data_IF_256371409051
#
_entry.id   IF_256371409051
#
_cell.length_a   1.000
_cell.length_b   1.000
_cell.length_c   1.000
_cell.angle_alpha   90.00
_cell.angle_beta   90.00
_cell.angle_gamma   90.00
#
_symmetry.space_group_name_H-M   'P 1'
#
loop_
_entity.id
_entity.type
_entity.pdbx_description
1 polymer ?
#
# COMPACT_ATOMS: atom_id res chain seq x y z
N UNK A 1 32.51 0.05 18.87
CA UNK A 1 32.07 -0.18 17.76
C UNK A 1 33.21 1.18 16.60
N UNK A 2 33.40 0.21 15.13
CA UNK A 2 34.18 1.54 14.57
C UNK A 2 34.00 0.78 12.93
N UNK A 3 33.57 1.49 11.85
CA UNK A 3 33.68 0.99 10.54
C UNK A 3 33.63 2.48 9.85
N UNK A 4 34.38 2.49 8.43
CA UNK A 4 33.54 3.03 7.69
C UNK A 4 32.98 2.96 6.33
N UNK A 5 31.93 3.29 6.05
CA UNK A 5 30.95 3.50 4.97
C UNK A 5 30.98 4.99 4.04
N UNK A 6 30.17 4.52 2.73
CA UNK A 6 30.15 5.76 1.96
C UNK A 6 28.78 6.46 2.34
N UNK A 7 28.80 7.93 2.41
CA UNK A 7 27.86 8.30 3.21
C UNK A 7 26.35 8.41 2.19
N UNK A 8 26.53 7.93 0.96
CA UNK A 8 25.27 7.82 0.17
C UNK A 8 24.94 6.79 0.55
N UNK A 9 25.69 5.75 0.45
CA UNK A 9 25.18 4.40 0.32
C UNK A 9 24.23 3.77 1.97
N UNK A 10 25.08 4.66 3.12
CA UNK A 10 24.33 4.65 4.44
C UNK A 10 22.99 5.23 3.74
N UNK A 11 22.93 6.59 3.84
CA UNK A 11 21.88 7.59 3.33
C UNK A 11 20.86 6.56 2.84
N UNK A 12 21.17 5.75 1.65
CA UNK A 12 20.24 4.99 0.42
C UNK A 12 19.56 4.13 1.57
N UNK A 13 20.20 3.27 2.29
CA UNK A 13 19.91 2.08 3.14
C UNK A 13 19.15 2.44 4.29
N UNK A 14 19.53 3.59 4.94
CA UNK A 14 18.26 4.74 6.06
C UNK A 14 17.26 4.89 5.59
N UNK A 15 16.89 5.64 4.57
CA UNK A 15 15.87 6.32 3.77
C UNK A 15 14.84 5.30 3.63
N UNK A 16 15.24 4.45 3.35
CA UNK A 16 13.68 3.29 2.95
C UNK A 16 13.31 2.31 4.34
N UNK A 17 14.21 2.22 5.23
CA UNK A 17 13.58 1.87 6.79
C UNK A 17 13.70 2.85 7.70
N UNK A 18 13.49 3.71 7.14
CA UNK A 18 13.41 5.31 8.34
C UNK A 18 11.81 5.48 8.10
N UNK A 19 10.83 4.91 7.05
CA UNK A 19 9.52 4.70 6.94
C UNK A 19 9.10 3.68 8.12
N UNK A 20 9.54 2.87 8.86
CA UNK A 20 8.76 2.12 9.76
C UNK A 20 9.04 3.07 11.33
N UNK A 21 10.10 4.06 11.06
CA UNK A 21 10.17 5.24 12.28
C UNK A 21 9.13 5.99 12.51
N UNK A 22 8.36 5.77 13.84
CA UNK A 22 6.94 6.40 13.94
C UNK A 22 7.22 8.10 14.27
N UNK A 23 6.22 8.86 13.86
CA UNK A 23 6.88 10.58 13.90
C UNK A 23 6.99 10.88 15.74
N UNK A 24 5.91 10.18 16.51
CA UNK A 24 6.00 9.92 18.03
C UNK A 24 5.87 8.50 18.33
N UNK A 25 6.38 7.91 19.06
CA UNK A 25 6.49 6.60 20.10
C UNK A 25 6.10 7.12 21.69
N UNK A 26 5.41 6.32 21.99
CA UNK A 26 5.41 5.67 23.78
C UNK A 26 6.78 5.06 23.93
N UNK A 27 7.29 4.13 23.08
CA UNK A 27 8.37 4.12 23.45
C UNK A 27 9.92 4.94 22.24
N UNK A 28 10.65 5.81 23.40
CA UNK A 28 11.42 7.08 22.61
C UNK A 28 12.75 5.70 21.63
N UNK A 29 12.71 4.68 21.95
CA UNK A 29 14.17 4.16 21.59
C UNK A 29 14.19 3.59 20.39
N UNK A 30 12.47 3.61 19.97
CA UNK A 30 11.82 3.28 18.32
C UNK A 30 11.98 4.71 17.76
N UNK A 31 12.19 5.92 18.09
CA UNK A 31 13.12 7.00 17.17
C UNK A 31 14.60 7.33 16.46
N UNK A 32 15.00 5.92 17.24
CA UNK A 32 16.53 5.65 16.88
C UNK A 32 16.42 4.34 15.80
N UNK A 33 17.33 4.28 14.64
CA UNK A 33 18.15 3.28 14.45
C UNK A 33 18.63 2.01 15.23
N UNK A 34 18.66 0.80 14.90
CA UNK A 34 19.60 -0.29 16.14
C UNK A 34 20.31 0.02 14.83
N UNK A 35 21.80 -0.59 15.44
CA UNK A 35 22.98 -0.90 14.58
C UNK A 35 23.40 -1.92 14.93
N UNK A 36 23.47 -3.06 14.14
CA UNK A 36 24.21 -3.90 14.55
C UNK A 36 25.63 -4.69 13.79
N UNK A 37 26.90 -4.06 14.19
CA UNK A 37 27.75 -4.58 13.03
C UNK A 37 28.15 -5.82 13.66
N UNK A 38 28.68 -6.86 12.57
CA UNK A 38 29.17 -7.90 12.50
C UNK A 38 30.28 -7.86 11.29
N UNK A 39 31.28 -8.15 11.71
CA UNK A 39 32.49 -8.59 10.94
C UNK A 39 32.53 -6.86 9.48
N UNK A 40 31.74 -6.92 8.73
CA UNK A 40 31.98 -5.99 7.29
C UNK A 40 30.37 -5.68 6.67
N UNK A 41 29.66 -6.10 8.59
CA UNK A 41 27.89 -6.30 7.51
C UNK A 41 27.14 -4.93 8.72
N UNK A 42 26.88 -4.19 8.33
CA UNK A 42 25.91 -3.18 9.17
C UNK A 42 24.68 -3.74 9.42
N UNK A 43 24.06 -4.17 10.13
CA UNK A 43 22.13 -4.73 10.29
C UNK A 43 21.77 -3.79 10.68
N UNK A 44 21.16 -3.14 10.27
CA UNK A 44 20.25 -1.35 10.43
C UNK A 44 18.81 -2.21 10.80
N UNK A 45 17.87 -1.64 11.35
CA UNK A 45 16.64 -1.79 12.25
C UNK A 45 15.85 -1.04 12.41
N UNK A 46 14.67 -0.30 11.99
CA UNK A 46 14.10 0.10 12.54
C UNK A 46 12.50 -0.48 12.41
N UNK A 47 11.86 0.11 13.73
CA UNK A 47 10.34 -0.14 14.42
C UNK A 47 9.48 0.43 14.63
N UNK A 48 8.15 0.51 14.99
CA UNK A 48 6.95 0.70 15.45
C UNK A 48 6.86 -0.24 16.39
N UNK A 49 6.97 -1.07 16.57
CA UNK A 49 6.59 -2.26 17.29
C UNK A 49 5.20 -3.14 16.49
N UNK A 50 4.81 -2.52 15.38
CA UNK A 50 4.06 -3.33 14.84
C UNK A 50 4.79 -3.73 13.39
N UNK A 51 5.54 -3.10 12.84
CA UNK A 51 6.37 -3.15 11.45
C UNK A 51 7.38 -2.78 12.12
N UNK A 52 8.69 -3.11 11.78
CA UNK A 52 10.31 -3.86 11.76
C UNK A 52 10.41 -4.08 10.30
N UNK A 53 11.88 -2.90 9.82
CA UNK A 53 12.40 -3.02 8.43
C UNK A 53 13.97 -3.28 8.89
N UNK A 54 14.27 -4.15 8.25
CA UNK A 54 16.18 -4.67 8.63
C UNK A 54 16.89 -4.04 7.33
N UNK A 55 18.00 -3.71 6.71
CA UNK A 55 18.62 -3.45 6.13
C UNK A 55 20.00 -3.92 6.07
N UNK A 56 20.77 -4.82 5.20
CA UNK A 56 22.10 -5.04 5.26
C UNK A 56 23.14 -3.98 4.62
N UNK A 57 23.84 -3.29 5.51
CA UNK A 57 24.76 -2.38 4.38
C UNK A 57 26.22 -3.21 4.62
N UNK A 58 26.96 -3.12 3.37
CA UNK A 58 28.63 -3.73 3.61
C UNK A 58 29.23 -2.53 3.91
N UNK A 59 30.14 -2.39 4.90
CA UNK A 59 30.87 -1.48 5.33
C UNK A 59 32.70 -2.21 5.31
N UNK A 60 33.65 -0.39 5.78
CA UNK A 60 34.92 -1.40 5.51
C UNK A 60 35.64 -0.74 6.79
N UNK A 61 37.00 -1.38 6.60
CA UNK A 61 37.84 -1.12 7.90
C UNK A 61 37.33 -1.58 9.17
N UNK A 62 36.21 -1.94 9.56
CA UNK A 62 35.59 -2.86 10.80
C UNK A 62 37.00 -3.26 11.57
N UNK A 63 36.97 -2.54 12.97
CA UNK A 63 38.13 -2.78 14.01
C UNK A 63 37.25 -3.24 15.13
N UNK A 64 36.00 -2.46 15.62
CA UNK A 64 35.16 -3.21 16.70
C UNK A 64 33.83 -2.93 16.73
N UNK A 65 33.40 -4.39 17.03
CA UNK A 65 31.62 -5.07 16.59
C UNK A 65 31.20 -4.07 17.81
N UNK A 66 29.74 -4.38 17.47
CA UNK A 66 29.09 -4.17 18.71
C UNK A 66 27.65 -3.63 18.14
N UNK A 67 26.44 -2.89 19.10
CA UNK A 67 25.17 -3.12 19.47
C UNK A 67 24.89 -1.81 19.60
N UNK A 68 24.02 -0.47 19.60
CA UNK A 68 24.38 0.89 19.67
C UNK A 68 22.10 1.06 18.82
N UNK A 69 22.11 1.55 19.85
CA UNK A 69 20.52 2.70 19.16
C UNK A 69 20.78 4.29 18.43
N UNK A 70 20.78 4.77 17.46
CA UNK A 70 20.96 5.89 17.12
C UNK A 70 20.35 6.40 16.48
N UNK A 71 20.12 7.83 16.73
CA UNK A 71 18.77 8.99 16.40
C UNK A 71 18.53 8.85 15.24
N UNK A 72 17.87 8.51 14.50
CA UNK A 72 17.18 8.54 13.29
C UNK A 72 17.16 9.75 12.83
N UNK A 73 16.37 10.58 13.15
CA UNK A 73 16.47 11.95 12.63
C UNK A 73 17.57 12.76 12.25
N UNK A 74 18.30 12.78 13.04
CA UNK A 74 19.30 13.45 13.30
C UNK A 74 20.59 12.84 12.04
N UNK A 75 20.89 11.38 12.40
CA UNK A 75 21.42 11.23 11.46
C UNK A 75 21.04 11.00 9.90
N UNK A 76 20.05 11.11 9.61
CA UNK A 76 19.66 11.20 7.87
C UNK A 76 19.74 13.01 7.76
N UNK A 77 19.18 13.49 8.85
CA UNK A 77 19.05 15.26 8.56
C UNK A 77 20.28 15.61 8.36
N UNK A 78 21.64 14.98 9.19
CA UNK A 78 22.75 14.75 8.66
C UNK A 78 23.93 14.52 7.17
N UNK A 79 23.66 13.80 7.13
CA UNK A 79 23.68 12.57 5.82
C UNK A 79 23.21 13.12 4.14
N UNK A 80 21.87 13.86 4.63
CA UNK A 80 21.94 14.54 3.43
C UNK A 80 22.15 15.65 2.72
N UNK A 81 22.80 16.56 3.75
CA UNK A 81 23.79 17.78 3.68
C UNK A 81 25.46 17.15 3.39
N UNK A 82 25.56 16.31 3.37
CA UNK A 82 26.73 15.66 2.96
C UNK A 82 27.14 14.98 1.45
N UNK A 83 28.16 15.67 0.53
CA UNK A 83 28.16 14.73 -0.51
C UNK A 83 28.39 13.54 -0.41
N UNK A 84 29.08 12.95 -1.83
CA UNK A 84 29.24 11.42 -1.52
C UNK A 84 30.25 11.27 -1.40
N UNK A 85 30.82 10.47 -0.30
CA UNK A 85 32.50 10.63 0.10
C UNK A 85 32.66 9.67 1.40
N UNK A 86 33.89 8.91 1.94
CA UNK A 86 33.81 8.34 3.24
C UNK A 86 33.78 9.01 4.06
N UNK A 87 32.64 7.94 5.03
CA UNK A 87 32.60 8.46 6.36
C UNK A 87 32.75 7.01 7.50
N UNK A 88 33.82 7.35 8.04
CA UNK A 88 33.87 7.07 9.60
C UNK A 88 33.03 7.13 10.75
N UNK A 89 32.71 6.19 11.33
CA UNK A 89 31.77 6.24 12.61
C UNK A 89 32.34 5.26 13.61
N UNK A 90 32.63 6.01 14.86
CA UNK A 90 33.27 5.00 15.91
C UNK A 90 32.03 5.75 17.11
N UNK A 91 32.10 4.25 18.02
CA UNK A 91 32.05 4.94 19.69
C UNK A 91 33.04 5.68 20.34
N UNK A 92 32.69 7.27 20.57
CA UNK A 92 34.14 7.95 20.96
C UNK A 92 33.55 7.73 22.91
N UNK A 93 32.61 7.70 23.42
CA UNK A 93 32.40 7.52 25.05
C UNK A 93 31.30 6.47 25.11
N UNK A 94 31.22 6.16 26.07
CA UNK A 94 29.86 5.22 26.45
C UNK A 94 28.38 6.10 26.15
N UNK A 95 28.08 7.05 25.66
CA UNK A 95 26.71 7.27 25.16
C UNK A 95 27.06 8.55 23.73
N UNK A 96 28.51 7.95 22.94
CA UNK A 96 28.64 9.30 22.18
C UNK A 96 28.92 8.37 20.99
N UNK A 97 28.51 8.84 19.47
CA UNK A 97 29.16 8.30 18.56
C UNK A 97 29.88 9.49 17.58
N UNK A 98 30.77 9.41 16.55
CA UNK A 98 31.65 10.12 16.41
C UNK A 98 31.19 9.81 14.69
N UNK A 99 30.50 10.83 13.86
CA UNK A 99 30.48 10.66 12.15
C UNK A 99 31.25 11.63 11.74
N UNK A 100 32.43 10.92 11.22
CA UNK A 100 33.96 11.80 10.73
C UNK A 100 33.53 11.44 9.04
N UNK A 101 33.73 13.23 8.48
CA UNK A 101 34.16 13.11 6.97
C UNK A 101 35.35 13.75 6.66
N UNK A 102 35.77 13.71 5.54
CA UNK A 102 36.91 14.50 5.11
C UNK A 102 37.41 16.05 5.61
N UNK A 103 36.30 16.77 6.07
CA UNK A 103 36.54 18.41 6.58
C UNK A 103 35.81 18.45 7.85
N UNK A 104 34.90 17.21 8.14
CA UNK A 104 34.63 17.63 9.68
C UNK A 104 34.42 16.30 10.46
N UNK A 105 33.80 16.35 11.72
CA UNK A 105 33.29 15.65 12.20
C UNK A 105 31.31 16.04 12.93
N UNK A 106 30.75 15.01 13.04
CA UNK A 106 29.55 15.41 14.39
C UNK A 106 29.38 14.34 15.44
N UNK A 107 29.40 14.58 16.40
CA UNK A 107 29.18 14.15 17.71
C UNK A 107 27.38 13.94 17.66
N UNK A 108 27.26 12.15 18.19
CA UNK A 108 25.50 12.09 18.40
C UNK A 108 25.59 11.26 19.27
N UNK A 109 24.38 11.11 20.33
CA UNK A 109 24.39 10.51 21.22
C UNK A 109 23.93 9.33 20.64
N UNK A 110 24.16 8.26 21.02
CA UNK A 110 23.55 6.57 21.32
C UNK A 110 22.95 6.25 22.46
N UNK A 111 21.95 5.13 22.67
CA UNK A 111 21.40 4.46 23.49
C UNK A 111 21.50 3.00 23.50
N UNK A 112 21.82 2.00 24.43
CA UNK A 112 22.09 0.96 24.82
C UNK A 112 20.75 0.32 23.95
N UNK A 113 21.44 -0.76 23.41
CA UNK A 113 20.60 -1.65 22.17
C UNK A 113 19.27 -2.99 23.15
N UNK A 114 19.96 -3.00 24.29
CA UNK A 114 18.78 -4.00 25.10
C UNK A 114 17.54 -3.40 25.12
N UNK A 115 17.52 -2.06 24.65
CA UNK A 115 16.26 -1.85 25.47
C UNK A 115 15.40 -1.75 24.04
N UNK A 116 16.06 -2.14 22.79
CA UNK A 116 15.27 -1.95 21.71
C UNK A 116 14.27 -3.22 21.44
N UNK A 117 13.11 -3.17 21.19
CA UNK A 117 11.91 -4.29 21.39
C UNK A 117 12.59 -4.82 19.45
N UNK A 118 12.51 -6.23 19.71
CA UNK A 118 12.60 -7.61 18.79
C UNK A 118 11.02 -8.33 18.62
N UNK A 119 11.07 -7.66 17.22
CA UNK A 119 9.73 -8.58 16.66
C UNK A 119 10.34 -9.77 15.85
N UNK A 120 9.72 -10.79 16.49
CA UNK A 120 10.18 -11.38 16.02
C UNK A 120 9.72 -12.10 14.44
N UNK A 121 10.16 -13.04 13.82
CA UNK A 121 10.57 -13.49 12.56
C UNK A 121 8.42 -14.48 12.94
N UNK A 122 8.35 -15.30 11.64
CA UNK A 122 7.40 -15.87 11.08
C UNK A 122 7.70 -17.08 11.80
N UNK A 123 6.94 -18.32 12.57
CA UNK A 123 7.26 -19.86 13.17
C UNK A 123 7.85 -20.52 12.07
N UNK A 124 8.07 -21.57 12.78
CA UNK A 124 8.77 -22.82 12.39
C UNK A 124 7.90 -23.21 11.58
N UNK A 125 6.42 -23.39 11.66
CA UNK A 125 5.53 -23.68 10.54
C UNK A 125 4.97 -23.04 9.75
N UNK A 126 5.70 -21.73 9.36
CA UNK A 126 5.53 -21.11 8.05
C UNK A 126 5.53 -20.96 6.75
N UNK A 127 4.47 -20.77 6.02
CA UNK A 127 4.37 -20.69 4.53
C UNK A 127 5.32 -19.99 3.77
N UNK A 128 6.09 -19.95 2.71
CA UNK A 128 7.03 -19.45 2.14
C UNK A 128 6.04 -19.22 0.71
N UNK A 129 6.40 -18.03 -0.24
CA UNK A 129 5.89 -17.99 -1.27
C UNK A 129 6.78 -17.15 -2.29
N UNK A 130 7.18 -17.26 -3.27
CA UNK A 130 7.68 -16.40 -4.14
C UNK A 130 6.70 -15.80 -5.19
N UNK A 131 6.86 -14.57 -5.05
CA UNK A 131 5.69 -13.33 -5.54
C UNK A 131 7.04 -12.54 -6.62
N UNK A 132 6.62 -12.71 -7.78
CA UNK A 132 7.42 -11.29 -8.75
C UNK A 132 6.59 -9.52 -7.81
N UNK A 133 7.90 -9.05 -8.23
CA UNK A 133 8.09 -7.62 -7.29
C UNK A 133 7.09 -6.65 -8.02
N UNK A 134 7.03 -6.76 -9.00
CA UNK A 134 6.07 -5.62 -10.21
C UNK A 134 4.77 -6.34 -9.80
N UNK A 135 4.32 -7.41 -9.58
CA UNK A 135 2.37 -8.07 -9.87
C UNK A 135 2.26 -7.68 -7.76
N UNK A 136 3.21 -7.43 -7.07
CA UNK A 136 2.85 -7.53 -5.85
C UNK A 136 3.05 -6.26 -5.51
N UNK A 137 3.75 -4.90 -5.78
CA UNK A 137 3.73 -3.58 -5.96
C UNK A 137 2.09 -3.14 -6.71
N UNK A 138 2.13 -4.00 -7.78
CA UNK A 138 0.80 -3.55 -8.91
C UNK A 138 -0.10 -3.67 -7.85
N UNK A 139 -0.87 -4.77 -7.52
CA UNK A 139 -1.85 -5.79 -6.33
C UNK A 139 -2.05 -4.70 -5.48
N UNK A 140 -0.96 -4.31 -4.63
CA UNK A 140 -1.33 -3.36 -3.61
C UNK A 140 -1.51 -1.95 -4.07
N UNK A 141 -0.48 -1.19 -5.32
CA UNK A 141 -1.38 -0.10 -5.88
C UNK A 141 -2.98 -0.39 -6.06
N UNK A 142 -2.91 -1.02 -6.62
CA UNK A 142 -4.29 -1.14 -7.21
C UNK A 142 -5.81 -1.48 -6.08
N UNK A 143 -5.80 -2.09 -5.20
CA UNK A 143 -6.75 -2.55 -3.97
C UNK A 143 -6.32 -1.46 -2.32
N UNK A 144 -4.94 -1.00 -2.30
CA UNK A 144 -5.19 -0.32 -1.20
C UNK A 144 -5.94 1.00 -0.46
N UNK A 145 -6.40 1.53 -1.48
CA UNK A 145 -7.45 2.59 -1.70
C UNK A 145 -8.62 2.35 -1.27
N UNK A 146 -8.89 0.96 -1.18
CA UNK A 146 -10.45 0.42 -0.87
C UNK A 146 -10.38 0.03 0.41
N UNK A 147 -9.42 0.17 1.25
CA UNK A 147 -9.09 -0.86 2.64
C UNK A 147 -10.14 0.25 3.42
N UNK A 148 -10.62 0.16 4.61
CA UNK A 148 -11.40 0.66 5.68
C UNK A 148 -10.17 1.59 6.77
N UNK A 149 -10.44 2.41 7.36
CA UNK A 149 -10.24 2.59 8.53
C UNK A 149 -11.77 2.68 9.74
N UNK A 150 -11.97 1.47 10.05
CA UNK A 150 -13.19 0.83 11.13
C UNK A 150 -12.80 0.28 12.45
N UNK A 151 -12.87 0.46 13.48
CA UNK A 151 -12.64 0.06 14.27
C UNK A 151 -13.39 -1.01 14.99
N UNK A 152 -14.60 -1.40 14.13
CA UNK A 152 -15.46 -2.09 14.25
C UNK A 152 -15.39 -3.59 13.63
N UNK A 153 -14.60 -3.58 12.16
CA UNK A 153 -13.95 -4.17 11.27
C UNK A 153 -12.68 -4.66 10.81
N UNK A 154 -12.21 -4.67 11.86
CA UNK A 154 -10.41 -4.42 11.66
C UNK A 154 -10.28 -5.50 10.29
N UNK A 155 -10.84 -6.07 10.36
CA UNK A 155 -10.33 -7.43 8.85
C UNK A 155 -10.48 -6.33 7.73
N UNK A 156 -11.50 -5.03 7.62
CA UNK A 156 -11.09 -4.48 6.29
C UNK A 156 -10.43 -3.24 6.43
N UNK A 157 -9.15 -3.09 7.70
CA UNK A 157 -8.05 -2.07 7.28
C UNK A 157 -7.10 -2.63 6.79
N UNK A 158 -7.25 -3.72 6.17
CA UNK A 158 -6.38 -4.24 5.50
C UNK A 158 -6.49 -5.07 3.85
N UNK A 159 -5.20 -5.34 3.26
CA UNK A 159 -5.62 -6.35 2.04
C UNK A 159 -5.68 -7.72 2.21
N UNK A 160 -6.63 -8.03 1.71
CA UNK A 160 -6.64 -9.84 1.76
C UNK A 160 -5.57 -10.15 1.05
N UNK A 161 -4.75 -11.37 0.97
CA UNK A 161 -3.96 -11.83 -0.03
C UNK A 161 -4.76 -13.13 0.31
N UNK A 162 -5.08 -13.57 -0.97
CA UNK A 162 -5.98 -14.99 -1.24
C UNK A 162 -5.34 -15.85 -2.24
N UNK A 163 -4.22 -16.75 -2.04
CA UNK A 163 -3.85 -17.64 -2.57
C UNK A 163 -4.17 -19.00 -3.09
N UNK A 164 -4.11 -19.13 -3.93
CA UNK A 164 -4.67 -20.21 -4.71
C UNK A 164 -3.72 -21.21 -5.57
N UNK A 165 -4.63 -22.33 -6.10
CA UNK A 165 -4.08 -22.86 -6.89
C UNK A 165 -3.77 -22.68 -8.82
N UNK A 166 -4.63 -21.92 -8.87
CA UNK A 166 -4.88 -21.40 -10.18
C UNK A 166 -4.11 -19.76 -10.32
N UNK A 167 -4.39 -19.29 -9.07
CA UNK A 167 -4.29 -18.13 -9.46
C UNK A 167 -4.42 -17.13 -7.68
N UNK A 168 -3.38 -16.09 -7.47
CA UNK A 168 -3.64 -15.56 -6.43
C UNK A 168 -4.58 -13.80 -6.66
N UNK A 169 -5.28 -13.46 -5.66
CA UNK A 169 -5.85 -12.38 -5.43
C UNK A 169 -5.98 -11.43 -4.34
N UNK A 170 -5.64 -10.19 -4.49
CA UNK A 170 -5.51 -9.41 -3.54
C UNK A 170 -6.98 -8.19 -3.83
N UNK A 171 -7.59 -8.45 -2.17
CA UNK A 171 -8.89 -7.70 -2.29
C UNK A 171 -8.68 -6.67 -0.88
N UNK A 172 -9.33 -5.40 -1.00
CA UNK A 172 -9.95 -4.74 0.03
C UNK A 172 -11.15 -4.31 -0.42
N UNK A 173 -11.54 -3.96 0.73
CA UNK A 173 -13.09 -3.24 0.93
C UNK A 173 -13.73 -2.10 2.20
N UNK A 174 -14.01 -1.26 2.18
CA UNK A 174 -14.54 -0.53 3.38
C UNK A 174 -16.43 -0.68 3.27
N UNK A 175 -16.60 -1.87 2.56
CA UNK A 175 -18.52 -2.08 2.57
C UNK A 175 -18.90 -1.23 1.58
N UNK A 176 -18.50 -0.30 1.27
CA UNK A 176 -19.14 0.45 0.11
C UNK A 176 -18.50 0.33 -1.40
N UNK A 177 -17.12 0.03 -1.30
CA UNK A 177 -16.38 -0.38 -2.60
C UNK A 177 -15.51 -1.95 -2.02
N UNK A 178 -15.34 -2.47 -3.18
CA UNK A 178 -14.67 -3.48 -3.00
C UNK A 178 -13.57 -3.78 -4.37
N UNK A 179 -12.17 -3.93 -4.59
CA UNK A 179 -11.87 -4.20 -5.17
C UNK A 179 -10.65 -4.77 -5.27
N UNK A 180 -10.88 -6.03 -6.16
CA UNK A 180 -10.04 -7.51 -6.76
C UNK A 180 -9.06 -6.67 -7.71
N UNK A 181 -7.69 -7.65 -7.30
CA UNK A 181 -6.52 -7.69 -8.13
C UNK A 181 -6.56 -9.32 -8.42
N UNK A 182 -6.51 -9.59 -9.28
CA UNK A 182 -5.93 -11.08 -9.80
C UNK A 182 -4.80 -11.31 -10.52
N UNK A 183 -4.08 -12.40 -10.26
CA UNK A 183 -2.69 -12.16 -10.92
C UNK A 183 -2.65 -13.70 -11.24
N UNK A 184 -2.22 -14.46 -12.48
CA UNK A 184 -2.08 -16.14 -12.80
C UNK A 184 -0.53 -16.00 -12.30
N UNK A 185 0.37 -15.33 -12.09
CA UNK A 185 1.99 -15.11 -12.16
C UNK A 185 1.83 -15.90 -10.65
N UNK A 186 1.77 -16.05 -9.54
CA UNK A 186 1.62 -16.91 -8.42
C UNK A 186 0.72 -17.45 -8.42
N UNK A 187 0.50 -18.94 -7.97
CA UNK A 187 0.10 -20.12 -7.72
C UNK A 187 0.65 -20.82 -6.30
N UNK A 188 -0.24 -21.80 -5.50
CA UNK A 188 0.13 -22.41 -4.39
C UNK A 188 -0.72 -23.36 -4.18
N UNK A 189 -0.02 -24.61 -4.00
CA UNK A 189 -0.61 -26.01 -4.21
C UNK A 189 -1.38 -26.17 -2.95
N UNK A 190 -1.26 -25.25 -1.59
CA UNK A 190 -2.86 -25.64 -0.94
C UNK A 190 -3.11 -23.87 -0.77
N UNK A 191 -4.85 -23.92 -0.23
CA UNK A 191 -5.02 -22.76 -0.65
C UNK A 191 -4.46 -21.75 1.09
N UNK A 192 -4.11 -21.01 0.85
CA UNK A 192 -3.92 -19.65 1.84
C UNK A 192 -4.06 -18.43 1.99
N UNK A 193 -4.30 -18.00 2.95
CA UNK A 193 -4.40 -16.36 3.19
C UNK A 193 -4.01 -15.43 4.39
N UNK A 194 -3.48 -14.76 4.24
CA UNK A 194 -3.36 -13.29 5.31
C UNK A 194 -4.50 -12.06 4.71
N UNK A 195 -3.87 -10.95 6.12
CA UNK A 195 -4.61 -9.68 5.83
C UNK A 195 -3.87 -8.75 6.53
N UNK A 196 -2.85 -8.13 5.34
CA UNK A 196 -1.76 -7.28 5.65
C UNK A 196 -2.49 -5.49 6.07
N UNK A 197 -2.05 -4.92 7.28
CA UNK A 197 -2.43 -4.16 7.11
C UNK A 197 -2.44 -2.71 6.12
N UNK A 198 -3.03 -1.75 6.08
CA UNK A 198 -3.02 -0.54 5.24
C UNK A 198 -1.78 0.03 5.70
N UNK A 199 -0.63 0.46 6.74
CA UNK A 199 -0.09 0.75 6.90
C UNK A 199 1.55 0.31 6.71
N UNK A 200 1.79 -1.25 6.98
CA UNK A 200 2.45 -1.92 6.43
C UNK A 200 2.78 -2.20 4.93
N UNK A 201 1.13 -2.67 4.15
CA UNK A 201 1.36 -2.39 2.59
C UNK A 201 1.71 -0.85 2.12
N UNK A 202 1.63 0.14 2.78
CA UNK A 202 1.66 1.28 2.43
C UNK A 202 3.67 1.18 2.09
N UNK A 203 3.60 1.06 3.22
CA UNK A 203 5.56 1.05 3.36
C UNK A 203 6.39 0.03 2.07
N UNK A 204 5.71 -0.88 2.49
CA UNK A 204 5.99 -2.51 1.19
C UNK A 204 5.83 -1.67 -0.40
N UNK A 205 5.24 -1.40 -0.79
CA UNK A 205 4.80 -0.62 -2.05
C UNK A 205 5.75 0.46 -2.21
N UNK A 206 6.37 1.00 -1.46
CA UNK A 206 7.39 2.28 -1.25
C UNK A 206 8.71 2.10 -1.56
N UNK A 207 8.82 0.54 -1.00
CA UNK A 207 10.44 0.30 -0.94
C UNK A 207 10.72 -0.88 -1.83
N UNK A 208 9.87 -1.69 -2.16
CA UNK A 208 9.88 -2.48 -3.02
C UNK A 208 10.19 -2.31 -4.79
N UNK A 209 11.17 -2.37 -4.99
CA UNK A 209 11.10 -1.96 -6.39
C UNK A 209 10.95 -2.88 -7.66
N UNK A 210 10.17 -2.54 -8.73
CA UNK A 210 9.68 -3.43 -9.99
C UNK A 210 10.79 -4.25 -10.21
N UNK A 211 11.81 -3.82 -10.20
CA UNK A 211 13.35 -4.24 -10.56
C UNK A 211 14.05 -5.40 -9.79
N UNK A 212 13.26 -5.72 -8.29
CA UNK A 212 13.71 -6.60 -7.29
C UNK A 212 13.92 -7.99 -7.80
N UNK A 213 13.07 -8.15 -8.77
CA UNK A 213 12.78 -9.49 -8.95
C UNK A 213 11.44 -10.44 -8.52
N UNK A 214 11.83 -11.15 -7.54
CA UNK A 214 10.97 -11.90 -6.50
C UNK A 214 11.18 -10.95 -4.92
N UNK A 215 9.59 -11.07 -4.58
CA UNK A 215 9.55 -11.03 -3.12
C UNK A 215 9.37 -12.31 -1.95
N UNK A 216 10.21 -12.78 -1.44
CA UNK A 216 9.95 -14.04 -0.72
C UNK A 216 8.99 -13.51 0.33
N UNK A 217 7.68 -13.90 0.57
CA UNK A 217 6.77 -13.95 1.62
C UNK A 217 6.96 -15.29 2.28
N UNK A 218 7.19 -14.97 3.93
CA UNK A 218 7.12 -16.13 4.47
C UNK A 218 5.98 -15.69 5.77
N UNK A 219 4.82 -16.51 6.17
CA UNK A 219 3.80 -16.05 7.16
C UNK A 219 3.66 -16.78 8.06
N UNK A 220 2.88 -16.77 8.65
CA UNK A 220 1.85 -17.71 9.84
C UNK A 220 0.60 -17.21 10.43
N UNK A 221 -0.02 -17.32 11.06
CA UNK A 221 -1.45 -17.00 11.56
C UNK A 221 -1.61 -15.22 11.82
N UNK A 222 0.02 -14.58 12.09
CA UNK A 222 -0.04 -13.40 12.96
C UNK A 222 1.00 -12.87 12.75
N UNK A 223 2.26 -13.35 12.04
CA UNK A 223 3.30 -11.88 11.46
C UNK A 223 3.27 -12.66 9.96
N UNK A 224 3.64 -11.89 8.98
CA UNK A 224 4.52 -11.93 7.83
C UNK A 224 5.58 -11.55 7.78
N UNK A 225 6.69 -11.60 6.76
CA UNK A 225 8.05 -11.11 6.37
C UNK A 225 8.03 -11.23 5.12
N UNK A 226 8.35 -10.33 4.59
CA UNK A 226 8.86 -9.65 3.04
C UNK A 226 10.42 -9.78 3.01
N UNK A 227 11.05 -10.47 2.40
CA UNK A 227 12.48 -11.00 2.04
C UNK A 227 12.82 -10.12 0.38
N UNK A 228 13.36 -9.00 0.04
CA UNK A 228 13.91 -8.48 -1.14
C UNK A 228 15.06 -7.97 -1.27
N UNK A 229 16.12 -8.14 -2.22
CA UNK A 229 17.39 -7.74 -2.17
C UNK A 229 17.88 -7.82 -0.71
N UNK A 230 18.50 -6.83 -0.09
CA UNK A 230 19.05 -6.94 1.34
C UNK A 230 18.15 -5.99 2.44
N UNK A 231 16.91 -6.17 2.21
CA UNK A 231 15.70 -5.56 2.88
C UNK A 231 15.28 -6.56 3.42
N UNK A 232 14.52 -6.79 4.63
CA UNK A 232 13.84 -7.79 5.35
C UNK A 232 12.57 -6.80 6.23
N UNK A 233 11.65 -6.93 5.58
CA UNK A 233 10.53 -6.27 6.59
C UNK A 233 9.21 -7.58 7.36
N UNK A 234 9.29 -7.11 8.31
CA UNK A 234 8.64 -7.91 9.63
C UNK A 234 7.61 -7.26 9.95
N UNK A 235 6.00 -7.90 9.84
CA UNK A 235 5.04 -7.13 10.45
C UNK A 235 3.79 -8.13 10.76
N UNK A 236 3.28 -7.52 11.75
CA UNK A 236 2.07 -8.00 12.50
C UNK A 236 0.91 -8.18 11.41
N UNK A 237 0.25 -9.37 11.40
CA UNK A 237 -1.04 -9.51 10.52
C UNK A 237 -2.07 -9.26 11.19
N UNK A 238 -3.67 -9.05 10.53
CA UNK A 238 -4.81 -8.78 11.47
C UNK A 238 -4.93 -9.78 11.77
N UNK A 239 -5.56 -9.99 12.76
CA UNK A 239 -6.13 -10.99 12.97
C UNK A 239 -7.67 -11.44 12.89
N UNK A 240 -8.24 -12.76 11.59
CA UNK A 240 -9.58 -12.54 11.75
C UNK A 240 -9.99 -12.93 10.43
N UNK A 241 -10.91 -13.25 10.29
CA UNK A 241 -11.81 -13.52 9.03
C UNK A 241 -12.06 -12.67 7.83
N UNK A 242 -11.45 -12.57 7.24
CA UNK A 242 -12.01 -11.73 5.48
C UNK A 242 -13.42 -12.11 5.13
N UNK A 243 -14.31 -10.81 5.34
CA UNK A 243 -15.62 -11.30 4.48
C UNK A 243 -15.65 -11.96 3.47
N UNK A 244 -16.03 -13.18 2.87
CA UNK A 244 -16.45 -14.09 1.52
C UNK A 244 -16.99 -12.84 0.43
N UNK A 245 -15.85 -12.14 -0.09
CA UNK A 245 -15.91 -11.17 -1.16
C UNK A 245 -16.18 -11.82 -2.19
N UNK A 246 -15.65 -12.85 -3.09
CA UNK A 246 -16.87 -13.87 -3.98
C UNK A 246 -18.58 -13.35 -3.76
N UNK A 247 -18.97 -13.48 -3.10
CA UNK A 247 -20.46 -13.84 -2.80
C UNK A 247 -20.82 -12.56 -3.32
N UNK A 248 -20.25 -11.14 -3.19
CA UNK A 248 -20.70 -10.01 -3.76
C UNK A 248 -20.30 -9.36 -5.04
N UNK A 249 -19.64 -10.09 -5.29
CA UNK A 249 -19.48 -9.39 -6.86
C UNK A 249 -21.01 -10.17 -7.70
N UNK A 250 -21.18 -9.28 -8.82
CA UNK A 250 -22.45 -9.49 -9.17
C UNK A 250 -22.14 -10.62 -10.59
N UNK A 251 -22.95 -11.27 -10.55
CA UNK A 251 -22.80 -12.04 -11.53
C UNK A 251 -23.87 -12.40 -13.07
N UNK A 252 -25.01 -11.11 -12.53
CA UNK A 252 -25.85 -10.84 -13.21
C UNK A 252 -26.79 -9.87 -13.74
N UNK A 253 -25.09 -8.68 -14.67
CA UNK A 253 -25.41 -7.38 -14.55
C UNK A 253 -25.80 -6.95 -15.53
N UNK A 254 -26.89 -7.32 -16.55
CA UNK A 254 -27.21 -7.42 -17.82
C UNK A 254 -27.15 -5.75 -18.54
N UNK A 255 -27.82 -4.55 -18.04
CA UNK A 255 -27.22 -3.89 -18.26
C UNK A 255 -25.67 -3.51 -18.14
N UNK A 256 -25.32 -2.95 -19.47
CA UNK A 256 -23.76 -2.92 -19.86
C UNK A 256 -23.38 -1.22 -20.08
N UNK A 257 -22.85 -0.38 -19.87
CA UNK A 257 -21.70 0.90 -20.23
C UNK A 257 -20.54 0.52 -20.59
N UNK A 258 -20.18 0.82 -21.77
CA UNK A 258 -18.97 1.19 -21.98
C UNK A 258 -18.21 2.55 -22.70
N UNK A 259 -17.52 2.88 -21.74
CA UNK A 259 -17.06 4.44 -21.86
C UNK A 259 -15.32 4.80 -21.78
N UNK A 260 -14.76 6.00 -22.46
CA UNK A 260 -13.80 6.01 -21.74
C UNK A 260 -13.26 6.83 -20.53
N UNK A 261 -12.65 6.09 -19.80
CA UNK A 261 -12.39 6.51 -18.24
C UNK A 261 -11.69 7.53 -18.43
N UNK A 262 -10.97 8.30 -18.91
CA UNK A 262 -10.71 9.78 -18.86
C UNK A 262 -11.90 10.91 -18.44
N UNK A 263 -12.29 11.02 -19.91
CA UNK A 263 -14.17 11.71 -20.39
C UNK A 263 -14.47 11.15 -19.03
N UNK A 264 -14.95 10.19 -18.45
CA UNK A 264 -15.75 9.88 -17.44
C UNK A 264 -15.64 10.15 -15.70
N UNK A 265 -13.92 10.00 -15.79
CA UNK A 265 -13.63 10.33 -14.20
C UNK A 265 -13.58 12.10 -14.47
N UNK A 266 -13.13 12.63 -15.33
CA UNK A 266 -13.15 14.13 -15.74
C UNK A 266 -14.28 14.68 -15.46
N UNK A 267 -15.49 14.25 -15.95
CA UNK A 267 -16.80 14.85 -16.15
C UNK A 267 -17.68 14.45 -14.52
N UNK A 268 -17.25 13.31 -14.00
CA UNK A 268 -17.50 13.07 -12.49
C UNK A 268 -17.19 14.24 -12.11
N UNK A 269 -15.73 14.39 -12.19
CA UNK A 269 -14.85 15.16 -11.18
C UNK A 269 -15.42 16.67 -11.00
N UNK A 270 -16.17 17.85 -12.24
CA UNK A 270 -16.65 18.15 -12.78
C UNK A 270 -17.47 18.58 -12.00
N UNK A 271 -18.66 17.65 -12.37
CA UNK A 271 -20.07 17.79 -11.54
C UNK A 271 -20.42 17.63 -10.23
N UNK A 272 -19.14 16.61 -9.48
CA UNK A 272 -19.43 16.68 -7.91
C UNK A 272 -18.44 18.01 -7.51
N UNK A 273 -18.51 19.03 -7.99
CA UNK A 273 -18.31 19.76 -7.23
C UNK A 273 -19.12 20.98 -6.76
N UNK A 274 -20.62 20.70 -7.61
CA UNK A 274 -21.80 20.45 -6.74
C UNK A 274 -22.24 19.73 -6.12
N UNK A 275 -21.84 19.03 -6.16
CA UNK A 275 -22.26 17.68 -5.03
C UNK A 275 -22.33 18.08 -3.64
N UNK A 276 -23.47 17.40 -2.72
CA UNK A 276 -23.62 18.06 -1.24
C UNK A 276 -22.15 17.44 -0.94
N UNK A 277 -21.42 18.46 -0.13
CA UNK A 277 -19.98 18.13 0.88
C UNK A 277 -20.38 16.92 1.91
N UNK A 278 -21.17 16.72 2.25
CA UNK A 278 -21.51 15.68 3.38
C UNK A 278 -21.68 14.26 2.61
N UNK A 279 -22.79 14.35 1.67
CA UNK A 279 -22.86 13.32 0.67
C UNK A 279 -22.22 13.09 -0.67
N UNK A 280 -21.68 13.75 -1.09
CA UNK A 280 -20.91 13.38 -1.70
C UNK A 280 -21.70 12.84 -3.27
N UNK A 281 -23.07 12.90 -3.08
CA UNK A 281 -23.95 12.44 -4.33
C UNK A 281 -23.93 13.14 -5.53
N UNK A 282 -23.99 11.90 -6.63
CA UNK A 282 -24.11 12.41 -8.01
C UNK A 282 -25.03 11.45 -8.41
N UNK A 283 -25.87 11.36 -9.51
CA UNK A 283 -26.59 10.91 -10.15
C UNK A 283 -25.94 10.24 -11.71
N UNK A 284 -26.53 9.53 -11.90
CA UNK A 284 -26.11 8.49 -13.18
C UNK A 284 -27.05 8.72 -13.94
N UNK A 285 -27.76 9.25 -15.41
CA UNK A 285 -28.68 8.76 -16.25
C UNK A 285 -28.49 8.23 -17.53
N UNK A 286 -28.55 6.85 -17.70
CA UNK A 286 -28.03 5.88 -18.72
C UNK A 286 -29.02 5.88 -19.51
N UNK A 287 -29.30 5.89 -21.06
CA UNK A 287 -29.67 6.07 -21.85
C UNK A 287 -29.10 5.40 -23.14
N UNK A 288 -29.88 4.22 -24.01
CA UNK A 288 -28.44 4.27 -25.28
C UNK A 288 -28.18 5.33 -26.17
N UNK A 289 -26.68 5.47 -26.04
CA UNK A 289 -25.53 6.56 -26.89
C UNK A 289 -25.51 7.38 -25.76
N UNK A 290 -25.71 7.89 -24.85
CA UNK A 290 -25.69 9.18 -23.82
C UNK A 290 -25.63 8.81 -22.38
N UNK A 291 -25.01 9.36 -21.38
CA UNK A 291 -25.39 9.25 -20.39
C UNK A 291 -25.10 11.09 -19.83
N UNK A 292 -26.38 11.01 -18.83
CA UNK A 292 -26.41 12.36 -17.97
C UNK A 292 -25.50 12.03 -16.21
N UNK A 293 -24.86 13.12 -16.40
CA UNK A 293 -24.61 13.10 -14.47
C UNK A 293 -24.86 14.43 -13.88
N UNK A 294 -25.34 14.58 -13.02
CA UNK A 294 -25.79 15.38 -12.47
C UNK A 294 -25.61 15.40 -10.51
N UNK A 295 -25.37 16.87 -10.54
CA UNK A 295 -25.27 16.75 -8.60
C UNK A 295 -25.84 17.94 -8.53
N UNK A 296 -26.25 18.04 -7.15
CA UNK A 296 -26.69 19.15 -6.40
C UNK A 296 -26.23 19.21 -4.82
N UNK A 297 -26.45 20.57 -4.47
CA UNK A 297 -26.38 21.01 -3.27
C UNK A 297 -28.04 21.96 -2.80
N UNK A 298 -29.09 21.46 -2.49
CA UNK A 298 -29.77 22.35 -1.94
C UNK A 298 -29.97 23.33 -1.58
N UNK A 299 -28.83 23.06 -0.19
CA UNK A 299 -28.77 24.25 0.89
C UNK A 299 -27.96 25.19 0.21
N UNK A 300 -27.21 25.16 -0.28
CA UNK A 300 -26.49 26.41 -1.31
C UNK A 300 -26.84 26.74 -2.56
N UNK A 301 -27.75 26.07 -2.96
CA UNK A 301 -29.34 26.62 -4.20
C UNK A 301 -27.74 26.42 -5.24
N UNK A 302 -26.72 25.24 -5.28
CA UNK A 302 -25.64 24.83 -6.74
C UNK A 302 -26.23 23.57 -7.17
N UNK A 303 -26.29 23.37 -8.10
CA UNK A 303 -26.72 22.22 -9.68
C UNK A 303 -25.46 22.19 -10.73
N UNK A 304 -25.33 21.09 -11.07
CA UNK A 304 -24.49 21.12 -12.29
C UNK A 304 -24.96 19.79 -13.03
N UNK A 305 -25.03 19.92 -14.00
CA UNK A 305 -25.31 18.26 -14.99
C UNK A 305 -24.14 18.47 -16.41
N UNK A 306 -24.02 17.25 -16.47
CA UNK A 306 -23.00 17.09 -17.82
C UNK A 306 -23.11 15.68 -18.89
N UNK A 307 -23.64 15.80 -20.15
CA UNK A 307 -23.89 14.95 -21.00
C UNK A 307 -22.70 14.30 -21.75
N UNK A 308 -22.63 13.34 -21.43
CA UNK A 308 -21.36 12.37 -22.55
C UNK A 308 -22.08 11.30 -23.29
N UNK A 309 -21.26 11.05 -24.44
CA UNK A 309 -21.50 10.06 -25.16
C UNK A 309 -21.14 8.94 -24.75
N UNK A 310 -21.58 7.44 -24.30
CA UNK A 310 -21.47 6.36 -24.26
C UNK A 310 -21.96 5.27 -25.62
N UNK A 311 -21.47 4.30 -25.44
CA UNK A 311 -22.15 3.06 -25.58
C UNK A 311 -22.61 2.37 -24.52
N UNK A 312 -24.26 2.35 -24.43
CA UNK A 312 -24.76 1.78 -23.44
C UNK A 312 -26.08 0.82 -23.68
N UNK A 313 -25.86 -0.25 -23.36
CA UNK A 313 -26.97 -1.63 -23.71
C UNK A 313 -27.86 -1.66 -22.62
N UNK A 314 -28.51 -1.64 -22.49
CA UNK A 314 -29.50 -1.95 -21.53
C UNK A 314 -30.74 -0.67 -21.34
N UNK A 315 -31.52 -1.24 -20.69
CA UNK A 315 -32.89 -0.06 -20.06
C UNK A 315 -32.49 0.93 -19.43
N UNK A 316 -33.60 2.14 -19.91
CA UNK A 316 -33.19 3.26 -18.93
C UNK A 316 -32.67 2.75 -17.48
N UNK A 317 -31.84 3.95 -17.25
CA UNK A 317 -31.48 3.61 -15.71
C UNK A 317 -30.97 5.06 -15.39
N UNK A 318 -31.68 5.14 -13.88
CA UNK A 318 -30.74 6.22 -13.02
C UNK A 318 -30.10 5.71 -11.83
N UNK A 319 -29.24 5.72 -11.54
CA UNK A 319 -28.69 4.66 -10.75
C UNK A 319 -27.47 6.12 -9.66
N UNK A 320 -27.53 6.44 -8.63
CA UNK A 320 -26.86 7.55 -7.37
C UNK A 320 -25.61 6.69 -7.03
N UNK A 321 -24.63 7.60 -6.97
CA UNK A 321 -23.11 6.94 -6.76
C UNK A 321 -22.32 8.02 -5.69
N UNK A 322 -21.30 7.94 -4.30
CA UNK A 322 -20.37 8.58 -3.97
C UNK A 322 -19.62 8.77 -5.15
N UNK A 323 -20.13 10.37 -5.24
CA UNK A 323 -18.36 10.75 -6.71
C UNK A 323 -17.00 10.58 -5.83
N UNK A 324 -16.45 10.50 -5.00
CA UNK A 324 -15.72 10.13 -4.06
C UNK A 324 -15.03 8.90 -4.41
N UNK A 325 -16.05 7.96 -4.31
CA UNK A 325 -15.51 6.33 -4.30
C UNK A 325 -15.47 5.92 -5.60
N UNK A 326 -16.40 6.65 -6.48
CA UNK A 326 -16.27 6.50 -8.43
C UNK A 326 -15.22 6.99 -8.74
N UNK A 327 -15.03 8.15 -8.31
CA UNK A 327 -13.77 8.80 -8.90
C UNK A 327 -12.17 8.29 -8.56
N UNK A 328 -12.64 7.46 -6.99
CA UNK A 328 -10.93 6.79 -6.97
C UNK A 328 -11.24 5.46 -7.46
N UNK A 329 -12.11 4.83 -7.89
CA UNK A 329 -12.14 3.70 -8.58
C UNK A 329 -11.49 4.03 -9.77
N UNK A 330 -12.17 5.04 -10.37
CA UNK A 330 -11.51 5.19 -11.69
C UNK A 330 -10.28 5.94 -11.70
N UNK A 331 -9.66 6.66 -10.79
CA UNK A 331 -8.54 7.02 -11.18
C UNK A 331 -7.41 5.80 -10.98
N UNK A 332 -7.56 4.52 -10.21
CA UNK A 332 -7.24 3.56 -10.25
C UNK A 332 -7.23 2.65 -11.17
N UNK A 333 -8.00 2.74 -12.01
CA UNK A 333 -8.16 1.72 -13.28
C UNK A 333 -6.99 2.16 -14.06
N UNK A 334 -6.18 1.48 -15.01
CA UNK A 334 -5.29 1.61 -16.38
C UNK A 334 -5.71 1.41 -17.44
N UNK A 335 -6.81 1.18 -17.73
CA UNK A 335 -7.74 1.29 -18.66
C UNK A 335 -7.81 2.29 -19.41
N UNK A 336 -8.34 2.15 -20.84
CA UNK A 336 -8.50 3.61 -21.73
C UNK A 336 -10.11 3.56 -21.74
N UNK A 337 -10.59 2.40 -21.96
CA UNK A 337 -12.20 2.09 -21.77
C UNK A 337 -12.38 1.27 -20.68
N UNK A 338 -13.46 1.95 -19.94
CA UNK A 338 -13.76 1.28 -19.23
C UNK A 338 -15.36 0.85 -19.14
N UNK A 339 -15.72 -0.99 -18.82
CA UNK A 339 -17.12 -1.37 -18.59
C UNK A 339 -17.58 -1.48 -17.52
N UNK A 340 -18.65 -0.72 -17.23
CA UNK A 340 -19.76 -0.98 -15.73
C UNK A 340 -20.93 -1.76 -16.24
N UNK A 341 -20.92 -2.68 -15.31
CA UNK A 341 -22.76 -3.81 -15.55
C UNK A 341 -23.32 -3.53 -14.42
N UNK A 342 -24.41 -3.29 -14.34
CA UNK A 342 -25.46 -2.76 -13.67
C UNK A 342 -26.72 -3.90 -13.72
N UNK A 343 -27.19 -4.22 -12.88
CA UNK A 343 -28.40 -5.00 -12.84
C UNK A 343 -29.68 -3.99 -12.73
N UNK A 344 -29.54 -3.25 -11.61
CA UNK A 344 -30.55 -2.24 -11.68
C UNK A 344 -29.98 -0.95 -10.55
N UNK A 345 -31.35 -0.13 -9.95
CA UNK A 345 -30.20 1.38 -9.30
C UNK A 345 -30.31 1.01 -8.01
N UNK A 346 -30.37 -0.38 -7.46
CA UNK A 346 -30.26 -0.84 -6.02
C UNK A 346 -29.32 -1.63 -5.77
N UNK A 347 -29.06 -2.67 -6.84
CA UNK A 347 -27.81 -3.31 -6.87
C UNK A 347 -26.24 -3.25 -6.75
N UNK A 348 -25.27 -3.67 -6.99
CA UNK A 348 -23.86 -3.09 -6.55
C UNK A 348 -23.30 -3.22 -8.04
N UNK A 349 -22.64 -1.89 -8.67
CA UNK A 349 -22.09 -1.99 -9.48
C UNK A 349 -20.75 -2.61 -10.14
N UNK A 350 -20.60 -3.34 -11.20
CA UNK A 350 -19.59 -3.88 -11.79
C UNK A 350 -18.77 -3.15 -12.52
N UNK A 351 -17.50 -2.91 -11.55
CA UNK A 351 -16.55 -2.19 -12.61
C UNK A 351 -14.84 -2.55 -12.71
N UNK A 352 -15.06 -2.93 -14.61
CA UNK A 352 -14.13 -3.34 -15.03
C UNK A 352 -13.14 -2.71 -15.85
N UNK A 353 -12.00 -2.95 -16.69
CA UNK A 353 -11.16 -2.85 -17.85
C UNK A 353 -11.85 -3.62 -18.79
N UNK A 354 -12.37 -3.13 -20.15
CA UNK A 354 -12.30 -3.77 -21.65
C UNK A 354 -11.34 -5.27 -21.64
N UNK A 355 -12.56 -6.00 -21.87
CA UNK A 355 -11.58 -7.11 -22.41
C UNK A 355 -10.51 -7.12 -23.18
N UNK A 356 -10.54 -6.35 -23.72
CA UNK A 356 -9.15 -6.66 -25.07
C UNK A 356 -8.13 -6.09 -24.03
N UNK A 357 -7.95 -5.85 -22.70
CA UNK A 357 -6.86 -4.95 -22.02
C UNK A 357 -6.12 -5.59 -21.50
N UNK A 358 -6.17 -7.66 -20.91
CA UNK A 358 -5.08 -7.87 -20.41
C UNK A 358 -5.65 -9.42 -20.28
N UNK A 359 -4.82 -10.26 -20.67
CA UNK A 359 -4.36 -11.48 -20.58
C UNK A 359 -4.11 -12.12 -19.15
N UNK A 360 -3.02 -11.40 -18.61
CA UNK A 360 -2.17 -11.97 -17.32
C UNK A 360 -2.98 -11.53 -15.99
N UNK A 361 -3.66 -9.93 -15.91
CA UNK A 361 -3.91 -9.27 -14.69
C UNK A 361 -5.40 -9.09 -14.99
N UNK A 362 -5.99 -9.47 -13.79
CA UNK A 362 -7.67 -9.28 -13.82
C UNK A 362 -7.68 -7.91 -12.69
N UNK A 363 -8.57 -6.61 -12.98
CA UNK A 363 -9.01 -6.10 -12.08
C UNK A 363 -10.43 -5.87 -11.95
N UNK A 364 -11.40 -5.94 -10.94
CA UNK A 364 -12.50 -6.01 -10.61
C UNK A 364 -12.72 -5.08 -9.14
N UNK A 365 -13.57 -4.02 -9.92
CA UNK A 365 -14.25 -2.94 -8.89
C UNK A 365 -16.00 -3.01 -9.19
N UNK A 366 -16.50 -3.27 -6.94
CA UNK A 366 -17.55 -3.04 -7.00
C UNK A 366 -17.76 -1.95 -6.41
N UNK A 367 -18.98 -1.20 -6.87
CA UNK A 367 -19.32 -0.09 -5.89
C UNK A 367 -20.80 -0.35 -5.78
N UNK A 368 -21.30 0.09 -4.25
CA UNK A 368 -22.63 0.15 -3.64
C UNK A 368 -23.22 1.25 -4.40
N UNK A 369 -24.60 1.47 -4.89
CA UNK A 369 -25.25 2.69 -5.24
C UNK A 369 -25.89 3.29 -4.23
N UNK A 370 -26.21 4.29 -4.02
CA UNK A 370 -26.89 5.23 -2.86
C UNK A 370 -28.25 5.30 -3.26
N UNK A 371 -29.56 5.66 -2.59
CA UNK A 371 -30.90 5.92 -3.33
C UNK A 371 -30.88 7.23 -4.10
N UNK A 372 -31.21 7.05 -5.06
CA UNK A 372 -31.81 8.87 -5.64
C UNK A 372 -32.93 8.85 -4.92
N UNK A 373 -33.13 10.35 -4.65
CA UNK A 373 -34.56 10.36 -4.55
C UNK A 373 -34.90 11.61 -5.65
#
# INVERSE_FOLDING_TARGET
>A
MKFNVSSTELLKGLMDISKAIPAKSALPILENFLFDLNGNILEVTASDSELTLRTEIEVDDTEEEGKIAVPARHLIDLLKELPDQPLSIRTESDSSIECRWTTGNSLLPYFPAEDYPQIKGAGEDAESIEFPAESLVEGINKTIYATADDEIRPAMNGIFFDFGSESTTLVASDSHKLICYTTNDVKTDNASSFILHKKPASVLKSIVSKDDGNVTITFDSSTVVFSFDRTTMVCRLIVGKYPKYRDVIPANNANILRIDRNLFLNTVRRVAVCANKASSHIKLELKPGQMEITAQDLGFAIAAYEKIACEYNGNDLAIGFKSTFLSEILSNMSCETLVMKFADARRAALIVPSEEETESEKVCGILMPIMVQ
#
